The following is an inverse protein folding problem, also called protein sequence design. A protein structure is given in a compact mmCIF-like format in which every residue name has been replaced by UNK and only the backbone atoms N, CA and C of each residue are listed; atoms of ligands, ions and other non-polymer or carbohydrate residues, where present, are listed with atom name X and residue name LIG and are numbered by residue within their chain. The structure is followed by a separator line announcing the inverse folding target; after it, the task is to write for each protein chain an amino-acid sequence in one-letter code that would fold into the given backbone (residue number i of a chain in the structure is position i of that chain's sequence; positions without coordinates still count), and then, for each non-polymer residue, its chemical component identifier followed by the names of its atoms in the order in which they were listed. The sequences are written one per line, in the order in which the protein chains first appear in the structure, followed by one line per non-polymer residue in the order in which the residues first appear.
data_IF_908535285580
#
_entry.id   IF_908535285580
#
_cell.length_a   1.000
_cell.length_b   1.000
_cell.length_c   1.000
_cell.angle_alpha   90.00
_cell.angle_beta   90.00
_cell.angle_gamma   90.00
#
_symmetry.space_group_name_H-M   'P 1'
#
loop_
_entity.id
_entity.type
_entity.pdbx_description
1 polymer ?
#
# COMPACT_ATOMS: atom_id res chain seq x y z
N UNK A 1 -39.97 -39.21 -6.43
CA UNK A 1 -38.23 -39.54 -5.51
C UNK A 1 -37.67 -38.42 -6.35
N UNK A 2 -37.46 -37.01 -6.02
CA UNK A 2 -37.00 -36.01 -6.33
C UNK A 2 -35.92 -35.55 -5.05
N UNK A 3 -34.35 -35.71 -6.14
CA UNK A 3 -33.13 -35.90 -5.01
C UNK A 3 -33.13 -34.08 -5.33
N UNK A 4 -33.10 -33.46 -3.90
CA UNK A 4 -32.87 -32.55 -3.96
C UNK A 4 -31.11 -32.05 -3.98
N UNK A 5 -31.07 -30.83 -5.27
CA UNK A 5 -29.85 -30.28 -4.79
C UNK A 5 -29.24 -29.29 -4.12
N UNK A 6 -28.61 -29.78 -3.13
CA UNK A 6 -27.94 -28.93 -2.29
C UNK A 6 -26.81 -30.03 -1.31
N UNK A 7 -25.82 -29.84 -2.33
CA UNK A 7 -24.38 -30.61 -1.41
C UNK A 7 -23.25 -30.18 -2.57
N UNK A 8 -23.18 -28.79 -2.65
CA UNK A 8 -21.49 -28.45 -3.49
C UNK A 8 -20.97 -28.13 -1.81
N UNK A 9 -19.80 -28.33 -1.19
CA UNK A 9 -19.17 -28.27 -0.41
C UNK A 9 -19.24 -26.83 -0.25
N UNK A 10 -20.01 -25.73 0.51
CA UNK A 10 -18.83 -24.61 0.73
C UNK A 10 -17.40 -24.55 1.12
N UNK A 11 -16.51 -23.97 -0.33
CA UNK A 11 -15.45 -23.99 0.09
C UNK A 11 -15.57 -23.15 1.48
N UNK A 12 -14.49 -23.33 2.34
CA UNK A 12 -14.26 -22.34 3.26
C UNK A 12 -13.91 -21.13 2.53
N UNK A 13 -14.64 -19.98 3.45
CA UNK A 13 -14.12 -18.36 3.01
C UNK A 13 -12.33 -18.42 3.07
N UNK A 14 -11.42 -18.84 2.82
CA UNK A 14 -10.37 -18.43 2.73
C UNK A 14 -9.83 -16.72 2.49
N UNK A 15 -9.87 -16.14 3.59
CA UNK A 15 -9.85 -14.76 3.51
C UNK A 15 -8.20 -14.62 2.91
N UNK A 16 -8.65 -13.36 1.94
CA UNK A 16 -7.90 -13.43 0.76
C UNK A 16 -6.45 -12.20 1.37
N UNK A 17 -7.10 -11.71 2.51
CA UNK A 17 -6.44 -10.56 3.51
C UNK A 17 -6.66 -11.08 4.94
N UNK A 18 -6.00 -11.19 5.64
CA UNK A 18 -5.71 -11.18 7.00
C UNK A 18 -5.17 -10.29 7.80
N UNK A 19 -6.03 -9.91 8.88
CA UNK A 19 -5.64 -8.68 9.53
C UNK A 19 -5.17 -9.46 11.37
N UNK A 20 -3.67 -9.10 12.19
CA UNK A 20 -3.29 -8.64 12.88
C UNK A 20 -3.08 -7.45 13.59
N UNK A 21 -3.39 -7.37 14.57
CA UNK A 21 -3.03 -6.20 15.25
C UNK A 21 -2.53 -6.18 16.34
N UNK A 22 -0.66 -5.34 16.09
CA UNK A 22 0.70 -5.05 16.94
C UNK A 22 0.14 -4.34 17.64
N UNK A 23 -0.71 -4.09 18.94
CA UNK A 23 -0.92 -2.67 19.45
C UNK A 23 -1.34 -1.91 18.45
N UNK A 24 -0.34 -0.19 18.21
CA UNK A 24 -1.27 0.88 17.47
C UNK A 24 -1.21 0.04 15.75
N UNK A 25 -0.31 -0.77 15.89
CA UNK A 25 -0.20 -1.10 14.22
C UNK A 25 -1.04 -2.18 13.77
N UNK A 26 -1.45 -1.97 12.67
CA UNK A 26 -2.52 -3.10 12.11
C UNK A 26 -1.86 -3.64 10.98
N UNK A 27 -1.49 -4.98 11.28
CA UNK A 27 -0.45 -5.28 9.87
C UNK A 27 -1.64 -6.61 9.12
N UNK A 28 -1.50 -6.06 8.05
CA UNK A 28 -2.52 -6.35 6.51
C UNK A 28 -1.13 -7.92 5.88
N UNK A 29 -2.21 -8.75 5.87
CA UNK A 29 -1.50 -9.53 5.01
C UNK A 29 -1.81 -10.41 3.63
N UNK A 30 -1.47 -10.00 2.45
CA UNK A 30 -2.04 -10.94 1.48
C UNK A 30 -1.78 -12.08 1.12
N UNK A 31 -2.57 -13.31 1.75
CA UNK A 31 -3.11 -14.44 2.23
C UNK A 31 -3.51 -15.57 1.13
N UNK A 32 -2.78 -15.49 -0.42
CA UNK A 32 -3.22 -16.35 -1.39
C UNK A 32 -1.90 -16.63 -1.83
N UNK A 33 -0.97 -17.42 -1.26
CA UNK A 33 0.45 -17.59 -1.82
C UNK A 33 0.54 -18.71 -3.15
N UNK A 34 -0.74 -19.30 -3.11
CA UNK A 34 -0.85 -20.22 -4.09
C UNK A 34 -0.88 -19.64 -5.61
N UNK A 35 -1.71 -18.64 -5.69
CA UNK A 35 -1.65 -17.55 -6.74
C UNK A 35 -0.52 -15.75 -6.56
N UNK A 36 0.07 -16.30 -6.10
CA UNK A 36 1.59 -15.34 -5.73
C UNK A 36 0.65 -14.39 -5.19
N UNK A 37 -0.36 -14.18 -4.51
CA UNK A 37 -1.24 -13.03 -4.21
C UNK A 37 -1.78 -11.91 -5.18
N UNK A 38 -1.85 -12.39 -5.95
CA UNK A 38 -2.36 -11.91 -7.33
C UNK A 38 -3.79 -10.82 -6.92
N UNK A 39 -3.68 -10.04 -7.59
CA UNK A 39 -4.71 -8.76 -6.78
C UNK A 39 -6.00 -9.00 -8.36
N UNK A 40 -6.79 -10.15 -7.59
CA UNK A 40 -8.45 -10.79 -8.06
C UNK A 40 -9.13 -9.67 -7.45
N UNK A 41 -10.09 -9.58 -7.99
CA UNK A 41 -11.99 -8.77 -8.06
C UNK A 41 -11.72 -9.35 -6.25
N UNK A 42 -11.87 -10.42 -5.46
CA UNK A 42 -11.94 -10.45 -4.47
C UNK A 42 -10.30 -10.03 -3.55
N UNK A 43 -9.18 -9.92 -3.75
CA UNK A 43 -8.15 -9.75 -3.25
C UNK A 43 -8.30 -8.25 -2.81
N UNK A 44 -9.02 -7.56 -3.66
CA UNK A 44 -8.63 -6.20 -4.02
C UNK A 44 -10.34 -5.78 -3.04
N UNK A 45 -11.14 -6.34 -3.11
CA UNK A 45 -12.30 -6.55 -2.26
C UNK A 45 -11.95 -6.04 -0.59
N UNK A 46 -11.29 -7.58 -0.33
CA UNK A 46 -10.55 -7.90 0.92
C UNK A 46 -9.83 -6.63 1.63
N UNK A 47 -9.07 -6.37 1.00
CA UNK A 47 -8.10 -5.38 1.33
C UNK A 47 -8.33 -3.87 1.57
N UNK A 48 -9.58 -3.60 0.50
CA UNK A 48 -10.32 -2.60 0.72
C UNK A 48 -11.19 -2.27 1.35
N UNK A 49 -11.87 -3.21 2.42
CA UNK A 49 -12.80 -3.54 3.28
C UNK A 49 -12.01 -2.96 4.22
N UNK A 50 -10.76 -3.80 4.81
CA UNK A 50 -9.99 -3.62 5.56
C UNK A 50 -9.45 -2.10 5.94
N UNK A 51 -8.71 -1.69 4.82
CA UNK A 51 -8.29 -0.35 4.99
C UNK A 51 -9.68 0.70 4.82
N UNK A 52 -11.06 0.15 5.08
CA UNK A 52 -11.76 1.11 4.94
C UNK A 52 -12.36 1.12 6.79
N UNK A 53 -11.77 -0.16 7.10
CA UNK A 53 -12.38 -0.27 8.72
C UNK A 53 -11.36 0.06 9.48
N UNK A 54 -10.17 -0.15 8.79
CA UNK A 54 -8.81 0.96 9.60
C UNK A 54 -9.11 2.58 9.56
N UNK A 55 -9.51 2.86 8.58
CA UNK A 55 -9.38 4.60 8.10
C UNK A 55 -10.50 5.17 9.06
N UNK A 56 -11.04 4.11 10.13
CA UNK A 56 -12.49 4.69 10.92
C UNK A 56 -11.67 4.29 12.40
N UNK A 57 -11.13 3.66 12.68
CA UNK A 57 -10.56 3.01 14.03
C UNK A 57 -9.25 4.06 14.34
N UNK A 58 -9.86 4.37 15.52
CA UNK A 58 -8.55 5.46 16.18
C UNK A 58 -7.30 4.56 16.76
N UNK A 59 -7.46 3.48 16.99
CA UNK A 59 -6.33 2.80 18.26
C UNK A 59 -5.42 2.49 16.68
N UNK A 60 -5.96 2.43 15.95
CA UNK A 60 -4.94 2.63 14.47
C UNK A 60 -3.98 3.41 14.20
N UNK A 61 -2.58 3.77 14.17
CA UNK A 61 -2.04 4.64 13.98
C UNK A 61 -1.21 4.16 12.88
N UNK A 62 -0.54 2.64 12.57
CA UNK A 62 0.01 2.91 11.41
C UNK A 62 -0.23 1.43 10.68
N UNK A 63 -0.47 0.91 9.44
CA UNK A 63 -0.21 0.01 8.64
C UNK A 63 0.64 -1.22 8.15
N UNK A 64 1.08 -2.20 8.41
CA UNK A 64 1.84 -3.00 7.82
C UNK A 64 1.53 -3.47 6.67
N UNK A 65 1.39 -3.51 5.21
CA UNK A 65 1.07 -4.78 4.05
C UNK A 65 2.45 -5.58 3.81
N UNK A 66 1.92 -6.95 4.09
CA UNK A 66 2.80 -7.73 3.33
C UNK A 66 2.33 -8.77 2.83
N UNK A 67 3.02 -9.89 2.55
CA UNK A 67 2.44 -10.99 1.13
C UNK A 67 2.97 -12.34 1.95
N UNK A 68 1.92 -13.44 2.08
CA UNK A 68 2.61 -14.97 2.47
C UNK A 68 3.52 -15.44 0.95
N UNK A 69 4.04 -15.83 1.32
CA UNK A 69 4.79 -17.60 0.34
C UNK A 69 5.55 -16.84 -0.53
N UNK A 70 5.92 -17.06 -1.63
CA UNK A 70 7.31 -16.57 -2.76
C UNK A 70 7.27 -15.39 -2.94
N UNK A 71 5.99 -14.61 -2.87
CA UNK A 71 5.93 -13.22 -3.84
C UNK A 71 5.35 -12.36 -2.78
N UNK A 72 5.38 -11.35 -2.63
CA UNK A 72 4.31 -10.59 -2.28
C UNK A 72 3.36 -9.92 -3.04
N UNK A 73 3.47 -9.79 -4.18
CA UNK A 73 2.35 -9.67 -5.11
C UNK A 73 2.64 -10.04 -7.05
N UNK A 74 1.92 -10.68 -7.46
CA UNK A 74 1.93 -10.86 -8.75
C UNK A 74 1.25 -9.96 -10.10
N UNK A 75 0.55 -9.25 -9.39
CA UNK A 75 -0.08 -8.09 -10.14
C UNK A 75 -1.54 -8.55 -10.59
N UNK A 76 -2.24 -8.12 -11.65
CA UNK A 76 -3.65 -9.19 -11.82
C UNK A 76 -3.61 -10.38 -11.81
N UNK A 77 -4.88 -11.17 -11.30
CA UNK A 77 -5.07 -12.41 -11.80
C UNK A 77 -5.46 -12.36 -13.30
N UNK A 78 -4.05 -12.77 -13.96
CA UNK A 78 -3.96 -13.01 -15.25
C UNK A 78 -5.49 -14.11 -15.88
N UNK A 79 -5.13 -15.01 -14.82
CA UNK A 79 -6.91 -16.22 -15.23
C UNK A 79 -7.92 -15.42 -15.25
N UNK A 80 -8.26 -14.52 -14.54
CA UNK A 80 -9.53 -14.02 -14.20
C UNK A 80 -9.84 -13.42 -15.63
N UNK A 81 -8.76 -12.75 -15.92
CA UNK A 81 -8.82 -11.56 -17.16
C UNK A 81 -8.74 -12.55 -18.91
N UNK A 82 -8.19 -13.62 -18.58
CA UNK A 82 -8.06 -14.30 -19.76
C UNK A 82 -9.74 -15.06 -19.54
N UNK A 83 -10.19 -15.36 -18.69
CA UNK A 83 -11.13 -16.49 -18.79
C UNK A 83 -13.03 -15.37 -19.27
N UNK A 84 -12.00 -14.15 -18.89
CA UNK A 84 -13.22 -12.94 -19.01
C UNK A 84 -13.73 -12.94 -20.33
N UNK A 85 -12.07 -13.31 -21.62
CA UNK A 85 -12.90 -12.67 -23.50
C UNK A 85 -13.39 -13.91 -23.65
N UNK A 86 -13.91 -15.18 -23.28
CA UNK A 86 -14.85 -15.93 -23.78
C UNK A 86 -16.25 -15.20 -23.32
N UNK A 87 -16.58 -13.71 -22.38
CA UNK A 87 -18.13 -13.28 -22.48
C UNK A 87 -18.12 -12.59 -24.18
N UNK A 88 -19.60 -12.69 -24.20
CA UNK A 88 -19.22 -11.76 -25.53
C UNK A 88 -19.20 -10.45 -25.86
N UNK A 89 -19.01 -9.66 -24.59
CA UNK A 89 -18.34 -8.60 -24.96
C UNK A 89 -16.66 -8.53 -24.93
N UNK A 90 -15.86 -9.43 -24.96
CA UNK A 90 -14.76 -9.89 -25.28
C UNK A 90 -14.02 -9.59 -23.29
N UNK A 91 -14.85 -9.46 -23.03
CA UNK A 91 -14.31 -9.30 -21.25
C UNK A 91 -14.33 -7.63 -20.77
N UNK A 92 -14.77 -7.20 -21.82
CA UNK A 92 -14.64 -5.17 -21.61
C UNK A 92 -14.57 -5.06 -20.04
N UNK A 93 -15.97 -5.09 -19.78
CA UNK A 93 -17.14 -4.92 -18.44
C UNK A 93 -16.08 -5.20 -16.94
N UNK A 94 -15.30 -6.85 -17.42
CA UNK A 94 -14.61 -7.24 -16.08
C UNK A 94 -13.05 -6.30 -16.07
N UNK A 95 -12.53 -6.06 -17.48
CA UNK A 95 -11.52 -5.31 -17.79
C UNK A 95 -11.48 -3.61 -17.26
N UNK A 96 -13.21 -3.08 -17.41
CA UNK A 96 -13.13 -1.59 -16.43
C UNK A 96 -13.41 -2.27 -15.14
N UNK A 97 -13.84 -3.32 -14.81
CA UNK A 97 -14.49 -3.12 -13.15
C UNK A 97 -13.14 -3.77 -12.40
N UNK A 98 -12.11 -4.14 -13.45
CA UNK A 98 -11.31 -4.59 -12.62
C UNK A 98 -10.12 -3.30 -12.17
N UNK A 99 -9.81 -2.55 -13.44
CA UNK A 99 -8.76 -1.24 -13.25
C UNK A 99 -9.66 -0.31 -12.79
N UNK A 100 -11.00 -0.09 -12.55
CA UNK A 100 -11.48 0.25 -11.64
C UNK A 100 -11.62 0.23 -10.21
N UNK A 101 -11.42 -0.82 -9.86
CA UNK A 101 -11.20 -1.46 -8.16
C UNK A 101 -9.71 -1.63 -8.23
N UNK A 102 -8.77 -1.86 -8.82
CA UNK A 102 -7.29 -1.43 -8.81
C UNK A 102 -7.15 0.07 -8.60
N UNK A 103 -7.50 1.74 -9.36
CA UNK A 103 -6.92 2.72 -9.54
C UNK A 103 -7.53 3.13 -7.87
N UNK A 104 -9.24 3.02 -7.82
CA UNK A 104 -9.45 3.41 -6.48
C UNK A 104 -8.96 2.73 -4.88
N UNK A 105 -8.36 1.34 -5.01
CA UNK A 105 -7.61 1.07 -3.82
C UNK A 105 -6.14 1.79 -3.72
N UNK A 106 -5.37 1.89 -4.91
CA UNK A 106 -4.66 2.76 -4.85
C UNK A 106 -4.57 4.24 -4.27
N UNK A 107 -5.57 4.88 -4.81
CA UNK A 107 -6.19 6.07 -3.91
C UNK A 107 -6.79 5.86 -2.87
N UNK A 108 -7.09 5.21 -2.10
CA UNK A 108 -7.67 4.58 -0.95
C UNK A 108 -6.28 4.35 -0.11
N UNK A 109 -5.10 3.81 -0.38
CA UNK A 109 -3.97 3.89 0.53
C UNK A 109 -3.68 4.92 0.19
N UNK A 110 -3.26 5.78 -0.93
CA UNK A 110 -2.89 7.12 -0.81
C UNK A 110 -3.54 8.15 0.19
N UNK A 111 -4.60 7.98 0.66
CA UNK A 111 -5.78 8.88 1.09
C UNK A 111 -5.81 8.14 2.44
N UNK A 112 -5.83 7.25 3.13
CA UNK A 112 -5.96 6.72 4.34
C UNK A 112 -4.97 7.61 5.25
N UNK A 113 -5.80 7.43 6.26
CA UNK A 113 -4.95 9.05 7.88
C UNK A 113 -3.34 8.38 7.96
N UNK A 114 -3.89 6.88 8.35
CA UNK A 114 -2.28 5.97 8.56
C UNK A 114 -1.38 5.87 7.95
N UNK A 115 0.03 5.98 8.26
CA UNK A 115 1.28 6.10 7.07
C UNK A 115 0.50 4.21 6.76
N UNK A 116 1.37 3.92 5.78
CA UNK A 116 1.36 2.32 4.96
C UNK A 116 2.52 2.03 4.62
N UNK A 117 3.50 0.84 5.25
CA UNK A 117 4.74 0.49 5.05
C UNK A 117 4.40 -0.65 4.34
N UNK A 118 4.82 -0.71 3.54
CA UNK A 118 5.19 -2.37 2.82
C UNK A 118 6.15 -3.04 3.34
N UNK A 119 6.06 -4.02 3.41
CA UNK A 119 7.03 -5.31 3.89
C UNK A 119 7.34 -6.15 2.76
N UNK A 120 8.34 -6.03 1.86
CA UNK A 120 8.30 -6.77 0.78
C UNK A 120 9.73 -7.75 0.92
N UNK A 121 9.03 -9.48 0.75
CA UNK A 121 9.78 -10.17 0.80
C UNK A 121 9.51 -10.88 -0.90
N UNK A 122 10.10 -11.65 -1.80
CA UNK A 122 10.09 -12.05 -2.77
C UNK A 122 9.76 -10.84 -3.81
N UNK A 123 8.32 -11.46 -4.71
CA UNK A 123 8.34 -10.44 -6.20
C UNK A 123 7.33 -9.83 -6.16
N UNK A 124 7.56 -8.23 -6.57
CA UNK A 124 6.62 -7.44 -6.67
C UNK A 124 6.29 -6.72 -8.15
N UNK A 125 5.65 -7.57 -8.66
CA UNK A 125 5.12 -7.28 -10.04
C UNK A 125 4.18 -6.50 -10.39
N UNK A 126 3.97 -5.90 -11.75
CA UNK A 126 2.82 -5.21 -12.37
C UNK A 126 2.12 -4.11 -11.02
N UNK A 127 1.14 -4.61 -11.36
CA UNK A 127 -0.13 -4.20 -9.97
C UNK A 127 0.36 -4.19 -8.76
N UNK A 128 1.32 -5.26 -8.38
CA UNK A 128 1.90 -5.56 -7.03
C UNK A 128 2.70 -4.50 -7.20
N UNK A 129 4.19 -4.18 -7.93
CA UNK A 129 4.60 -3.17 -7.86
C UNK A 129 4.17 -1.85 -7.96
N UNK A 130 3.29 -1.72 -8.63
CA UNK A 130 2.26 -0.46 -8.33
C UNK A 130 1.70 -0.64 -6.75
N UNK A 131 1.30 -1.70 -6.00
CA UNK A 131 0.96 -1.20 -4.55
C UNK A 131 2.13 -0.91 -3.67
N UNK A 132 3.21 -1.53 -4.00
CA UNK A 132 4.78 -1.10 -3.06
C UNK A 132 4.72 0.95 -3.63
N UNK A 133 5.00 0.94 -4.95
CA UNK A 133 4.74 2.60 -5.33
C UNK A 133 3.79 3.37 -4.59
N UNK A 134 3.21 2.82 -3.79
CA UNK A 134 1.49 3.32 -3.78
C UNK A 134 2.18 3.43 -2.07
N UNK A 135 2.43 2.88 -1.30
CA UNK A 135 2.69 3.10 0.22
C UNK A 135 3.52 4.43 0.51
N UNK A 136 3.53 4.70 1.79
CA UNK A 136 4.35 5.79 2.09
C UNK A 136 5.53 5.94 2.30
N UNK A 137 5.70 3.93 2.35
CA UNK A 137 7.29 3.73 3.12
C UNK A 137 7.43 1.94 2.45
N UNK A 138 8.64 1.43 2.07
CA UNK A 138 8.78 0.16 1.90
C UNK A 138 9.86 -0.07 2.59
N UNK A 139 9.94 -1.09 3.13
CA UNK A 139 11.27 -2.52 3.44
C UNK A 139 11.28 -3.54 2.61
N UNK A 140 12.48 -3.79 2.29
CA UNK A 140 12.72 -5.03 1.28
C UNK A 140 13.62 -6.13 1.88
N UNK A 141 13.12 -7.19 1.75
CA UNK A 141 14.32 -8.14 1.80
C UNK A 141 15.35 -8.04 0.41
N UNK A 142 16.53 -8.50 1.07
CA UNK A 142 17.78 -8.35 0.16
C UNK A 142 17.39 -8.94 -0.92
N UNK A 143 16.99 -10.35 -1.06
CA UNK A 143 16.57 -11.06 -2.05
C UNK A 143 14.94 -10.37 -2.96
N UNK A 144 14.32 -9.60 -2.52
CA UNK A 144 12.96 -9.00 -3.13
C UNK A 144 13.48 -8.47 -4.92
N UNK A 145 12.28 -8.22 -5.52
CA UNK A 145 12.49 -7.89 -6.95
C UNK A 145 11.12 -7.47 -6.81
N UNK A 146 11.68 -7.07 -8.19
CA UNK A 146 10.64 -5.66 -8.66
C UNK A 146 10.46 -5.32 -10.45
N UNK A 147 9.32 -5.48 -11.16
CA UNK A 147 9.36 -5.01 -12.39
C UNK A 147 7.70 -4.94 -12.86
N UNK A 148 7.85 -4.21 -13.79
CA UNK A 148 6.25 -3.74 -14.19
C UNK A 148 6.50 -4.68 -15.77
N UNK A 149 6.58 -5.74 -15.82
CA UNK A 149 6.43 -6.67 -17.00
C UNK A 149 5.46 -6.68 -17.95
N UNK A 150 4.70 -5.58 -18.31
CA UNK A 150 2.94 -5.60 -19.49
C UNK A 150 3.46 -5.83 -20.53
N UNK A 151 5.10 -4.86 -21.26
CA UNK A 151 5.34 -5.25 -22.56
C UNK A 151 6.36 -6.45 -22.60
N UNK A 152 5.80 -7.47 -21.86
CA UNK A 152 6.56 -8.94 -22.86
C UNK A 152 5.68 -9.97 -22.71
N UNK A 153 4.16 -9.36 -22.49
CA UNK A 153 3.00 -9.95 -23.06
C UNK A 153 2.05 -9.04 -23.59
N UNK A 154 2.36 -7.86 -23.86
CA UNK A 154 1.79 -6.94 -25.12
C UNK A 154 0.99 -5.83 -24.34
N UNK A 155 1.07 -5.75 -22.91
CA UNK A 155 0.51 -4.65 -22.52
C UNK A 155 1.76 -3.04 -21.59
N UNK A 156 0.80 -2.27 -22.02
CA UNK A 156 1.68 -1.57 -21.04
C UNK A 156 1.29 -1.38 -19.48
N UNK A 157 2.02 -1.07 -18.46
CA UNK A 157 1.86 -1.13 -17.26
C UNK A 157 1.49 0.48 -16.91
N UNK A 158 0.25 0.68 -17.41
CA UNK A 158 -0.35 2.31 -17.47
C UNK A 158 -0.42 2.82 -15.84
N UNK A 159 -1.50 1.67 -15.44
CA UNK A 159 -2.00 2.09 -13.99
C UNK A 159 -0.91 2.17 -12.89
N UNK A 160 0.16 0.82 -13.16
CA UNK A 160 1.32 1.26 -12.15
C UNK A 160 2.44 2.08 -12.27
N UNK A 161 2.19 2.91 -13.98
CA UNK A 161 2.89 4.10 -14.15
C UNK A 161 2.93 5.05 -13.40
N UNK A 162 1.71 5.53 -13.22
CA UNK A 162 1.03 6.50 -12.15
C UNK A 162 1.65 6.23 -10.86
N UNK A 163 2.04 5.54 -10.11
CA UNK A 163 2.40 5.60 -8.61
C UNK A 163 3.79 5.25 -8.92
N UNK A 164 4.38 4.71 -9.55
CA UNK A 164 5.85 4.70 -10.04
C UNK A 164 6.46 5.86 -10.69
N UNK A 165 6.00 7.06 -11.17
CA UNK A 165 6.25 7.96 -11.87
C UNK A 165 5.88 9.20 -10.61
N UNK A 166 5.46 8.82 -9.74
CA UNK A 166 4.93 9.73 -8.45
C UNK A 166 6.40 9.28 -7.21
N UNK A 167 6.81 8.12 -7.29
CA UNK A 167 7.64 7.68 -6.02
C UNK A 167 9.36 7.59 -6.64
N UNK A 168 9.89 7.45 -8.32
CA UNK A 168 10.94 7.11 -8.78
C UNK A 168 11.16 8.20 -9.36
N UNK A 169 12.43 8.67 -9.74
CA UNK A 169 12.33 9.68 -10.65
C UNK A 169 11.85 9.10 -12.21
N UNK A 170 11.70 9.75 -12.87
CA UNK A 170 11.00 9.76 -14.55
C UNK A 170 11.79 8.95 -15.24
N UNK A 171 12.88 8.64 -15.15
CA UNK A 171 13.79 8.03 -16.10
C UNK A 171 13.83 6.64 -15.67
N UNK A 172 14.00 6.34 -14.71
CA UNK A 172 13.69 5.16 -13.50
C UNK A 172 12.41 4.17 -14.02
N UNK A 173 11.34 4.94 -13.76
CA UNK A 173 10.32 4.94 -14.03
C UNK A 173 9.66 4.38 -15.44
N UNK A 174 10.60 5.09 -16.40
CA UNK A 174 10.14 4.89 -17.82
C UNK A 174 11.14 3.41 -18.48
N UNK A 175 12.44 3.57 -17.42
CA UNK A 175 13.32 2.11 -17.83
C UNK A 175 12.51 0.73 -17.17
N UNK A 176 11.89 1.06 -16.28
CA UNK A 176 10.84 -0.07 -15.77
C UNK A 176 10.06 -0.66 -16.53
N UNK A 177 9.42 0.44 -17.15
CA UNK A 177 8.06 0.43 -17.63
C UNK A 177 8.46 -0.10 -19.43
N UNK A 178 9.05 0.23 -19.89
CA UNK A 178 9.39 0.18 -21.32
C UNK A 178 10.47 -1.68 -21.04
N UNK A 179 10.83 -1.70 -20.70
CA UNK A 179 11.94 -2.67 -20.27
C UNK A 179 11.03 -4.06 -19.70
N UNK A 180 10.51 -3.80 -19.00
CA UNK A 180 9.80 -4.54 -18.12
C UNK A 180 10.96 -5.67 -17.29
N UNK A 181 11.88 -5.26 -17.48
CA UNK A 181 13.11 -5.51 -16.67
C UNK A 181 13.13 -6.16 -14.74
N UNK A 182 13.26 -6.98 -14.31
CA UNK A 182 13.43 -7.45 -13.29
C UNK A 182 14.85 -6.33 -12.59
N UNK A 183 13.97 -5.65 -11.68
CA UNK A 183 15.54 -4.97 -10.84
C UNK A 183 15.21 -5.99 -9.09
N UNK A 184 16.34 -5.52 -8.87
CA UNK A 184 16.97 -6.02 -7.04
C UNK A 184 16.41 -4.91 -6.16
N UNK A 185 16.62 -5.53 -5.02
CA UNK A 185 16.37 -4.32 -4.02
C UNK A 185 17.35 -3.41 -3.97
N UNK A 186 18.57 -3.95 -4.00
CA UNK A 186 19.71 -2.35 -4.15
C UNK A 186 19.38 -1.62 -5.51
N UNK A 187 18.60 -1.95 -6.84
CA UNK A 187 18.02 -0.91 -7.50
C UNK A 187 17.50 -0.25 -6.86
N UNK A 188 16.34 -0.70 -6.80
CA UNK A 188 14.64 -0.46 -6.05
C UNK A 188 14.91 0.55 -4.81
N UNK A 189 16.14 0.35 -3.85
CA UNK A 189 16.82 1.51 -3.10
C UNK A 189 16.93 2.54 -3.67
N UNK A 190 18.21 2.24 -4.95
CA UNK A 190 18.64 3.46 -5.80
C UNK A 190 17.63 4.53 -6.15
N UNK A 191 16.37 3.79 -6.71
CA UNK A 191 15.50 4.65 -7.76
C UNK A 191 14.47 4.82 -6.57
N UNK A 192 14.47 4.96 -4.98
CA UNK A 192 13.50 5.62 -4.45
C UNK A 192 12.20 4.80 -4.14
N UNK A 193 12.28 3.77 -4.86
CA UNK A 193 11.05 2.78 -4.48
C UNK A 193 10.86 1.93 -3.43
N UNK A 194 12.09 1.90 -2.46
CA UNK A 194 12.34 1.82 -1.28
C UNK A 194 12.90 1.85 -0.40
N UNK A 195 12.98 1.96 1.03
CA UNK A 195 13.65 3.32 2.10
C UNK A 195 14.59 2.29 2.90
N UNK A 196 14.48 0.82 2.93
CA UNK A 196 15.55 0.00 3.36
C UNK A 196 15.84 -1.28 2.90
N UNK A 197 16.70 -1.71 2.93
CA UNK A 197 17.46 -3.10 2.47
C UNK A 197 17.08 -3.88 3.81
N UNK A 198 16.89 -5.13 4.03
CA UNK A 198 17.07 -5.59 5.19
C UNK A 198 17.30 -7.61 4.59
N UNK A 199 18.20 -7.85 5.71
CA UNK A 199 18.28 -9.70 5.41
C UNK A 199 16.87 -10.04 5.11
N UNK A 200 17.24 -11.23 4.48
CA UNK A 200 16.51 -11.91 3.51
C UNK A 200 15.15 -12.43 4.69
N UNK A 201 13.92 -12.73 4.64
CA UNK A 201 13.11 -13.23 5.51
C UNK A 201 13.10 -12.27 7.32
N UNK A 202 13.28 -11.02 6.54
CA UNK A 202 13.31 -10.03 7.94
C UNK A 202 12.43 -8.58 7.64
N UNK A 203 12.21 -8.61 6.11
CA UNK A 203 11.09 -7.40 5.96
C UNK A 203 10.05 -7.43 6.93
N UNK A 204 9.07 -7.78 6.87
CA UNK A 204 8.25 -7.90 7.94
C UNK A 204 8.44 -7.34 9.31
N UNK A 205 9.29 -7.71 10.07
CA UNK A 205 9.87 -7.50 11.32
C UNK A 205 10.17 -6.28 11.37
N UNK A 206 11.24 -5.87 10.50
CA UNK A 206 11.68 -4.50 10.23
C UNK A 206 10.34 -3.32 10.12
N UNK A 207 9.75 -4.00 9.47
CA UNK A 207 8.43 -2.83 9.12
C UNK A 207 7.90 -2.57 10.11
N UNK A 208 7.33 -3.87 10.64
CA UNK A 208 6.76 -3.73 12.24
C UNK A 208 7.00 -2.40 13.29
N UNK A 209 8.71 -2.66 13.69
CA UNK A 209 9.35 -2.39 14.22
C UNK A 209 9.33 -0.90 14.01
N UNK A 210 9.60 -0.12 12.40
CA UNK A 210 9.51 0.89 12.27
C UNK A 210 8.12 1.47 12.07
N UNK A 211 7.18 1.18 11.85
CA UNK A 211 5.64 1.07 12.16
C UNK A 211 5.23 1.53 13.58
N UNK A 212 5.63 0.86 14.80
CA UNK A 212 5.63 0.95 15.88
C UNK A 212 6.31 2.26 16.42
N UNK A 213 7.63 2.56 15.83
CA UNK A 213 8.40 4.01 15.97
C UNK A 213 7.04 4.68 15.82
N UNK A 214 6.85 4.97 14.17
CA UNK A 214 5.93 5.74 13.86
C UNK A 214 4.55 6.10 14.98
N UNK A 215 4.32 5.06 15.25
CA UNK A 215 3.10 5.49 16.00
C UNK A 215 3.30 5.76 17.39
N UNK A 216 4.19 5.58 17.82
CA UNK A 216 4.76 6.70 18.85
C UNK A 216 5.03 8.41 18.81
N UNK A 217 4.24 8.99 17.65
CA UNK A 217 4.45 10.03 17.08
C UNK A 217 2.93 10.95 17.42
N UNK A 218 2.52 11.85 17.38
CA UNK A 218 1.51 12.46 17.20
C UNK A 218 0.34 12.19 16.45
N UNK A 219 -0.50 11.42 16.18
CA UNK A 219 -1.53 11.10 15.56
C UNK A 219 -1.93 11.67 14.68
N UNK A 220 -2.51 13.17 15.16
CA UNK A 220 -3.21 14.51 14.64
C UNK A 220 -1.93 14.74 13.40
N UNK A 221 -1.03 14.81 13.84
CA UNK A 221 0.55 15.53 12.81
C UNK A 221 1.40 14.46 11.70
N UNK A 222 0.77 13.10 11.97
CA UNK A 222 0.79 12.12 11.33
C UNK A 222 -0.24 12.68 9.97
N UNK A 223 -1.11 12.51 10.02
CA UNK A 223 -2.88 12.41 9.18
C UNK A 223 -2.61 13.55 8.63
N UNK A 224 -2.27 15.26 9.40
CA UNK A 224 -2.48 16.09 8.62
C UNK A 224 -1.12 16.36 7.75
N UNK A 225 -0.45 16.08 8.34
CA UNK A 225 0.91 15.83 7.49
C UNK A 225 1.35 15.16 6.35
N UNK A 226 0.81 13.81 6.18
CA UNK A 226 0.72 13.15 5.25
C UNK A 226 -0.23 13.35 4.04
N UNK A 227 -1.82 14.15 4.98
CA UNK A 227 -2.63 14.21 3.71
C UNK A 227 -2.61 15.96 2.66
N UNK A 228 -1.68 16.87 3.96
CA UNK A 228 -0.89 17.74 3.15
C UNK A 228 -0.03 17.64 2.14
N UNK A 229 1.50 16.60 2.26
CA UNK A 229 2.03 16.14 1.25
C UNK A 229 1.83 15.43 -0.14
N UNK A 230 0.37 14.84 -0.06
CA UNK A 230 0.08 14.39 -0.83
C UNK A 230 -0.51 15.23 -1.94
N UNK A 231 -1.51 16.13 -1.56
CA UNK A 231 -2.06 17.51 -1.77
C UNK A 231 -1.00 18.65 -2.51
N UNK A 232 0.02 18.86 -1.72
CA UNK A 232 0.67 19.74 -2.46
C UNK A 232 1.76 19.56 -3.48
N UNK A 233 1.75 18.48 -3.39
CA UNK A 233 2.75 17.50 -4.57
C UNK A 233 2.07 17.32 -5.90
N UNK A 234 0.42 17.81 -6.01
CA UNK A 234 -0.33 18.11 -7.27
C UNK A 234 -0.37 19.57 -7.48
N UNK A 235 0.03 20.14 -6.71
CA UNK A 235 0.05 21.87 -6.93
C UNK A 235 1.09 22.40 -7.65
N UNK A 236 1.05 23.20 -8.40
CA UNK A 236 2.24 24.50 -8.57
C UNK A 236 2.84 25.22 -7.87
N UNK A 237 4.17 25.74 -7.70
CA UNK A 237 5.02 25.63 -6.45
C UNK A 237 4.41 27.02 -5.68
N UNK A 238 3.53 28.00 -5.67
CA UNK A 238 3.21 29.09 -5.06
C UNK A 238 2.37 28.04 -4.34
N UNK A 239 0.78 27.69 -5.08
CA UNK A 239 -0.29 27.01 -4.23
C UNK A 239 0.47 25.85 -3.33
N UNK A 240 1.44 25.21 -3.37
CA UNK A 240 2.21 24.62 -2.74
C UNK A 240 2.43 25.32 -1.16
N UNK A 241 3.57 26.10 -1.69
CA UNK A 241 3.38 26.92 -0.19
C UNK A 241 2.15 27.35 0.37
N UNK A 242 1.46 27.72 -0.16
CA UNK A 242 0.10 28.62 0.51
C UNK A 242 -0.82 27.17 0.99
N UNK A 243 -0.66 26.34 0.59
CA UNK A 243 -1.59 24.90 1.46
C UNK A 243 -0.92 24.58 2.36
N UNK A 244 0.65 24.33 2.25
CA UNK A 244 1.43 23.96 3.10
C UNK A 244 1.82 24.89 4.40
N UNK A 245 1.52 26.23 4.03
CA UNK A 245 1.63 27.13 5.43
C UNK A 245 0.32 27.08 6.08
N UNK A 246 -0.71 27.12 5.24
CA UNK A 246 -2.21 27.13 6.31
C UNK A 246 -2.41 25.65 7.03
N UNK A 247 -1.65 24.27 6.82
CA UNK A 247 -2.11 23.53 7.19
C UNK A 247 -0.69 23.47 8.16
N UNK A 248 0.44 23.93 8.56
CA UNK A 248 1.41 23.90 9.36
C UNK A 248 0.61 25.18 10.49
N UNK A 249 0.09 26.26 10.10
CA UNK A 249 -0.90 27.09 11.47
C UNK A 249 -1.95 26.59 11.60
N UNK A 250 -2.67 25.60 11.15
CA UNK A 250 -3.77 24.66 11.63
C UNK A 250 -2.74 23.25 12.87
N UNK A 251 -2.05 23.07 12.10
CA UNK A 251 -1.40 22.33 13.05
C UNK A 251 -0.79 23.15 14.61
N UNK A 252 -0.26 23.75 14.17
CA UNK A 252 0.08 24.86 15.28
C UNK A 252 -1.22 24.54 16.59
N UNK A 253 -1.98 24.91 15.94
CA UNK A 253 -3.47 25.10 16.97
C UNK A 253 -3.47 24.05 17.39
N UNK A 254 -3.46 22.81 17.49
CA UNK A 254 -3.93 21.84 18.15
C UNK A 254 -3.12 20.95 19.30
N UNK A 255 -3.92 20.86 19.96
CA UNK A 255 -3.84 20.45 21.56
C UNK A 255 -2.24 19.82 21.19
N UNK A 256 -1.88 18.53 20.51
CA UNK A 256 -0.75 17.53 20.57
C UNK A 256 0.31 18.46 19.76
N UNK A 257 0.04 19.84 19.42
CA UNK A 257 1.22 20.82 18.71
C UNK A 257 1.93 21.41 20.22
N UNK A 258 0.74 22.10 21.22
CA UNK A 258 1.00 22.67 22.29
C UNK A 258 2.16 21.73 22.67
N UNK A 259 1.54 20.07 23.33
CA UNK A 259 2.02 19.83 24.23
C UNK A 259 3.60 19.12 23.97
N UNK A 260 3.59 18.80 22.42
CA UNK A 260 4.87 18.61 22.33
C UNK A 260 5.93 20.02 22.17
N UNK A 261 5.57 20.71 21.71
CA UNK A 261 6.16 22.16 21.64
C UNK A 261 6.76 22.44 23.59
N UNK A 262 5.52 21.81 24.22
CA UNK A 262 5.88 22.04 25.95
C UNK A 262 6.89 21.27 26.17
N UNK A 263 6.64 20.04 25.94
CA UNK A 263 7.61 18.69 25.81
C UNK A 263 8.86 19.14 25.80
N UNK A 264 9.01 19.63 24.62
CA UNK A 264 10.45 19.30 24.41
C UNK A 264 11.08 20.95 25.31
N UNK A 265 10.07 21.94 25.18
CA UNK A 265 11.01 22.87 26.16
C UNK A 265 11.11 22.84 27.77
N UNK A 266 9.95 21.59 28.15
CA UNK A 266 10.81 20.98 29.67
C UNK A 266 11.20 19.85 29.34
N UNK A 267 11.96 19.42 28.24
CA UNK A 267 12.97 17.91 28.13
C UNK A 267 12.12 17.03 29.11
N UNK A 268 10.52 16.89 28.82
CA UNK A 268 10.45 15.94 28.83
C UNK A 268 9.75 14.71 27.86
N UNK A 269 8.97 13.40 27.81
CA UNK A 269 8.73 13.06 26.75
C UNK A 269 7.05 13.25 26.62
N UNK A 270 6.55 13.50 24.99
CA UNK A 270 5.25 14.11 24.96
C UNK A 270 4.34 13.11 25.63
N UNK A 271 2.98 13.69 25.65
CA UNK A 271 1.57 12.84 26.07
C UNK A 271 0.97 13.03 25.04
N UNK A 272 0.43 12.26 24.14
CA UNK A 272 -0.57 12.34 22.81
C UNK A 272 -1.70 12.59 23.21
N UNK A 273 -2.88 13.66 23.03
CA UNK A 273 -4.17 13.65 23.21
C UNK A 273 -5.15 12.30 22.83
N UNK A 274 -4.73 11.83 21.36
CA UNK A 274 -5.60 10.97 21.05
C UNK A 274 -5.49 10.19 21.29
N UNK A 275 -4.15 9.44 22.07
CA UNK A 275 -3.91 8.18 22.73
C UNK A 275 -4.15 8.23 24.37
N UNK A 276 -4.91 8.91 24.50
CA UNK A 276 -5.34 9.41 26.59
C UNK A 276 -6.33 8.07 26.69
N UNK A 277 -5.92 7.37 27.53
CA UNK A 277 -6.83 6.39 28.07
C UNK A 277 -8.71 6.63 28.25
#
# INVERSE_FOLDING_TARGET
MTQSVSDLPQRADQDHVSRTDHGAVAHLTLARPANRNALSLQMMGALADHLSDISRDPAVLCVVLSGEGPAFCAGHDLREITAARAAPDEGRALFEETMGRCSSLMQQIAALPQPVIAAIEGVATAAGCQLVATCDLAVAGAAARFCTPGVDIGLFCSTPGVALGRAVAPKHAMEMLLTGDMIGAEDAHRFGLVNRIVPQGQAREAALAWATHIATKSPEALRMGKATFRRQMACPLPQAYDLAARAMVENLLKADAREGIGAFLDKRAPTWHDLAP
#
